data_IF_274867323201
#
_entry.id   IF_274867323201
#
_cell.length_a   1.000
_cell.length_b   1.000
_cell.length_c   1.000
_cell.angle_alpha   90.00
_cell.angle_beta   90.00
_cell.angle_gamma   90.00
#
_symmetry.space_group_name_H-M   'P 1'
#
loop_
_entity.id
_entity.type
_entity.pdbx_description
1 polymer ?
#
# COMPACT_ATOMS: atom_id res chain seq x y z
N UNK A 1 -10.59 -0.50 5.56
CA UNK A 1 -9.66 -2.01 4.57
C UNK A 1 -10.16 -1.72 3.59
N UNK A 2 -9.16 -1.38 2.53
CA UNK A 2 -9.93 -0.92 0.96
C UNK A 2 -9.53 -2.30 0.64
N UNK A 3 -8.45 -3.09 0.71
CA UNK A 3 -8.15 -3.99 -0.06
C UNK A 3 -8.78 -5.64 0.74
N UNK A 4 -9.72 -5.74 0.15
CA UNK A 4 -10.55 -6.94 0.76
C UNK A 4 -10.49 -8.31 -0.24
N UNK A 5 -9.87 -8.44 -1.17
CA UNK A 5 -9.48 -9.83 -1.81
C UNK A 5 -8.68 -10.51 -2.17
N UNK A 6 -7.97 -11.52 -1.80
CA UNK A 6 -6.28 -12.04 -2.16
C UNK A 6 -6.98 -12.04 -3.90
N UNK A 7 -7.56 -11.40 -4.91
CA UNK A 7 -7.65 -11.05 -6.21
C UNK A 7 -7.06 -10.41 -6.50
N UNK A 8 -7.58 -8.92 -5.47
CA UNK A 8 -6.58 -7.64 -5.50
C UNK A 8 -5.00 -7.87 -5.41
N UNK A 9 -4.59 -8.59 -4.38
CA UNK A 9 -2.96 -9.12 -4.03
C UNK A 9 -2.53 -9.70 -5.30
N UNK A 10 -3.28 -10.17 -5.77
CA UNK A 10 -2.65 -11.43 -6.68
C UNK A 10 -2.69 -10.56 -7.99
N UNK A 11 -3.33 -9.40 -8.55
CA UNK A 11 -3.02 -8.37 -9.63
C UNK A 11 -2.24 -7.51 -9.95
N UNK A 12 -1.57 -7.36 -8.85
CA UNK A 12 -0.40 -6.11 -8.68
C UNK A 12 1.24 -7.05 -8.45
N UNK A 13 0.68 -8.23 -8.15
CA UNK A 13 1.93 -9.12 -7.81
C UNK A 13 2.77 -10.03 -8.59
N UNK A 14 3.79 -10.48 -8.73
CA UNK A 14 4.07 -11.01 -10.45
C UNK A 14 4.37 -12.19 -9.96
N UNK A 15 4.20 -12.73 -8.74
CA UNK A 15 4.33 -14.29 -8.29
C UNK A 15 3.53 -14.90 -7.80
N UNK A 16 3.35 -16.21 -7.90
CA UNK A 16 1.97 -17.28 -7.74
C UNK A 16 2.18 -17.20 -6.01
N UNK A 17 0.99 -15.76 -5.44
CA UNK A 17 0.84 -16.45 -4.19
C UNK A 17 -0.40 -16.82 -3.63
N UNK A 18 0.47 -18.23 -2.76
CA UNK A 18 -0.32 -18.83 -1.95
C UNK A 18 -0.65 -18.26 -0.48
N UNK A 19 -0.05 -16.68 -0.50
CA UNK A 19 -0.73 -16.29 0.63
C UNK A 19 -1.92 -15.85 1.05
N UNK A 20 -2.48 -16.18 2.20
CA UNK A 20 -3.94 -16.10 2.75
C UNK A 20 -3.80 -14.39 2.91
N UNK A 21 -5.20 -13.56 2.79
CA UNK A 21 -5.90 -12.27 3.08
C UNK A 21 -5.58 -12.28 4.72
N UNK A 22 -6.04 -13.08 5.44
CA UNK A 22 -5.80 -13.30 6.41
C UNK A 22 -4.62 -12.99 7.54
N UNK A 23 -3.44 -13.63 6.44
CA UNK A 23 -1.18 -13.82 7.25
C UNK A 23 -1.72 -12.07 7.26
N UNK A 24 -2.03 -11.70 6.06
CA UNK A 24 -1.81 -9.90 5.23
C UNK A 24 -2.40 -9.35 6.28
N UNK A 25 -3.78 -9.48 6.30
CA UNK A 25 -4.70 -8.36 7.11
C UNK A 25 -3.97 -7.55 8.23
N UNK A 26 -3.00 -8.31 8.94
CA UNK A 26 -1.83 -7.38 10.61
C UNK A 26 -1.46 -6.44 9.64
N UNK A 27 -1.09 -6.24 8.57
CA UNK A 27 -0.01 -5.54 8.00
C UNK A 27 -0.86 -4.37 7.12
N UNK A 28 -2.10 -5.16 6.63
CA UNK A 28 -2.77 -4.05 5.89
C UNK A 28 -3.04 -3.05 6.20
N UNK A 29 -3.80 -2.88 7.51
CA UNK A 29 -4.54 -1.71 8.11
C UNK A 29 -2.98 -0.44 8.86
N UNK A 30 -2.20 -0.66 9.39
CA UNK A 30 -1.32 -0.11 9.72
C UNK A 30 -0.64 0.71 8.33
N UNK A 31 -0.49 -0.25 7.10
CA UNK A 31 0.58 0.35 6.03
C UNK A 31 -0.80 1.27 5.24
N UNK A 32 -1.96 1.04 5.50
CA UNK A 32 -3.07 1.88 5.28
C UNK A 32 -2.86 3.26 6.01
N UNK A 33 -2.98 2.94 7.35
CA UNK A 33 -2.57 4.47 7.84
C UNK A 33 -1.19 5.29 8.02
N UNK A 34 -0.21 4.23 8.13
CA UNK A 34 1.03 5.09 7.79
C UNK A 34 1.37 5.77 6.51
N UNK A 35 0.80 5.39 5.52
CA UNK A 35 1.37 5.34 4.25
C UNK A 35 0.10 6.02 3.39
N UNK A 36 -0.94 5.58 2.99
CA UNK A 36 -2.38 5.88 2.42
C UNK A 36 -3.02 7.18 3.20
N UNK A 37 -3.34 7.46 4.40
CA UNK A 37 -4.08 8.26 4.88
C UNK A 37 -3.15 9.16 4.97
N UNK A 38 -1.62 9.23 5.29
CA UNK A 38 -1.23 10.37 5.01
C UNK A 38 -0.79 11.60 3.70
N UNK A 39 -1.41 10.62 3.02
CA UNK A 39 -1.29 10.81 1.59
C UNK A 39 -2.53 11.67 1.30
N UNK A 40 -3.71 11.17 1.17
CA UNK A 40 -4.93 11.51 0.95
C UNK A 40 -6.08 11.92 2.02
N UNK A 41 -5.56 11.58 3.48
CA UNK A 41 -6.10 12.66 4.02
C UNK A 41 -7.17 11.58 4.66
N UNK A 42 -7.63 11.05 6.07
CA UNK A 42 -8.54 10.69 7.10
C UNK A 42 -9.83 10.99 6.29
N UNK A 43 -10.13 11.90 5.54
CA UNK A 43 -11.44 11.90 5.67
C UNK A 43 -11.91 11.54 3.81
N UNK A 44 -10.95 11.52 2.88
CA UNK A 44 -10.71 10.86 1.90
C UNK A 44 -10.86 9.17 1.56
N UNK A 45 -10.11 9.24 2.78
CA UNK A 45 -10.12 7.19 2.84
C UNK A 45 -11.02 7.01 3.62
N UNK A 46 -11.93 7.74 4.73
CA UNK A 46 -13.31 7.05 4.99
C UNK A 46 -14.56 7.16 3.78
N UNK A 47 -14.06 8.02 2.89
CA UNK A 47 -15.37 8.28 1.72
C UNK A 47 -14.58 6.94 0.94
N UNK A 48 -13.37 6.19 0.20
CA UNK A 48 -13.29 5.36 -0.63
C UNK A 48 -13.45 4.08 0.60
N UNK A 49 -13.44 3.81 2.07
CA UNK A 49 -13.91 2.51 2.76
C UNK A 49 -15.18 2.60 3.04
N UNK A 50 -16.27 3.45 2.93
CA UNK A 50 -17.57 3.37 2.89
C UNK A 50 -18.35 2.81 1.31
N UNK A 51 -17.55 3.57 0.57
CA UNK A 51 -18.00 3.14 -0.79
C UNK A 51 -17.63 1.70 -1.22
N UNK A 52 -16.18 1.15 -0.48
CA UNK A 52 -16.36 -0.21 -0.19
C UNK A 52 -16.99 -1.28 0.15
N UNK A 53 -17.86 -0.32 1.42
CA UNK A 53 -18.66 -0.98 1.79
C UNK A 53 -20.71 -0.94 1.33
N UNK A 54 -20.91 0.04 0.80
CA UNK A 54 -21.73 0.42 0.04
C UNK A 54 -22.66 -0.27 -1.13
N UNK A 55 -21.67 -0.92 -1.69
CA UNK A 55 -22.06 -1.14 -3.26
C UNK A 55 -22.36 -0.93 -3.80
N UNK A 56 -22.49 0.62 -3.82
CA UNK A 56 -23.34 1.51 -4.79
C UNK A 56 -22.08 1.88 -5.96
N UNK A 57 -22.04 1.41 -7.00
CA UNK A 57 -21.51 2.30 -7.69
C UNK A 57 -20.97 3.61 -7.81
N UNK A 58 -19.71 3.87 -7.91
CA UNK A 58 -19.37 5.43 -8.26
C UNK A 58 -18.13 5.38 -8.80
N UNK A 59 -18.10 6.19 -10.17
CA UNK A 59 -17.18 6.51 -10.99
C UNK A 59 -15.88 6.65 -10.46
N UNK A 60 -15.96 7.92 -9.59
CA UNK A 60 -14.84 8.91 -8.84
C UNK A 60 -14.41 7.65 -7.98
N UNK A 61 -14.77 7.16 -7.13
CA UNK A 61 -14.40 6.13 -5.57
C UNK A 61 -13.52 4.79 -6.93
N UNK A 62 -14.49 4.60 -8.07
CA UNK A 62 -13.68 3.73 -8.38
C UNK A 62 -12.01 3.96 -9.03
N UNK A 63 -12.35 4.78 -9.63
CA UNK A 63 -10.71 5.26 -9.89
C UNK A 63 -9.67 5.42 -9.23
N UNK A 64 -10.84 6.04 -8.25
CA UNK A 64 -9.32 6.72 -6.83
C UNK A 64 -8.63 5.27 -6.51
N UNK A 65 -9.83 4.27 -6.41
CA UNK A 65 -9.45 2.89 -5.18
C UNK A 65 -8.74 2.40 -6.59
N UNK A 66 -8.25 2.20 -7.96
CA UNK A 66 -7.67 1.49 -8.36
C UNK A 66 -6.28 2.35 -8.23
N UNK A 67 -5.58 3.65 -8.00
CA UNK A 67 -4.70 3.81 -7.71
C UNK A 67 -4.42 3.91 -6.38
N UNK A 68 -5.20 3.67 -5.23
CA UNK A 68 -5.01 3.44 -3.36
C UNK A 68 -4.37 1.93 -3.62
N UNK A 69 -5.06 0.78 -4.20
CA UNK A 69 -4.79 -0.56 -4.35
C UNK A 69 -3.48 -0.64 -4.44
N UNK A 70 -2.62 -0.51 -5.78
CA UNK A 70 -1.01 -1.42 -5.69
C UNK A 70 -0.58 -0.70 -4.54
N UNK A 71 -0.02 0.62 -3.89
CA UNK A 71 0.89 0.91 -2.85
C UNK A 71 0.47 0.23 -1.67
N UNK A 72 -0.61 -0.34 -1.28
CA UNK A 72 -0.56 -0.66 0.06
C UNK A 72 -0.83 -2.21 -0.12
N UNK A 73 -1.12 -2.84 -1.04
CA UNK A 73 -0.39 -4.60 -1.42
C UNK A 73 1.33 -4.59 -1.41
N UNK A 74 1.55 -3.55 -2.37
CA UNK A 74 3.26 -3.68 -2.38
C UNK A 74 3.84 -3.77 -0.84
N UNK A 75 2.82 -2.25 -0.04
CA UNK A 75 4.07 -1.95 0.99
C UNK A 75 3.52 -3.05 2.49
N UNK A 76 2.43 -3.74 1.99
CA UNK A 76 1.94 -4.51 2.84
C UNK A 76 2.92 -5.98 3.00
N UNK A 77 3.34 -6.27 1.77
CA UNK A 77 3.95 -7.52 1.79
C UNK A 77 5.36 -6.85 2.19
N UNK A 78 5.52 -6.08 1.81
CA UNK A 78 7.37 -5.37 2.49
C UNK A 78 6.86 -5.10 3.77
N UNK A 79 6.19 -4.75 4.60
CA UNK A 79 5.89 -4.91 6.31
C UNK A 79 6.00 -6.18 6.52
N UNK A 80 5.38 -7.10 6.07
CA UNK A 80 5.05 -8.47 6.56
C UNK A 80 6.27 -9.29 6.06
N UNK A 81 6.92 -9.39 5.11
CA UNK A 81 8.33 -9.85 4.35
C UNK A 81 9.09 -11.11 5.63
N UNK A 82 9.17 -10.61 6.95
CA UNK A 82 9.79 -11.42 6.99
C UNK A 82 9.32 -11.81 8.69
N UNK A 83 8.04 -11.53 8.88
CA UNK A 83 7.03 -11.90 9.51
C UNK A 83 6.89 -14.05 9.05
N UNK A 84 6.07 -13.18 7.33
CA UNK A 84 5.13 -13.84 6.77
C UNK A 84 6.34 -15.52 6.83
N UNK A 85 6.82 -15.67 6.70
CA UNK A 85 8.12 -16.91 6.65
C UNK A 85 8.77 -17.52 8.20
N UNK A 86 7.56 -17.03 9.05
CA UNK A 86 8.67 -17.22 10.38
C UNK A 86 6.87 -17.87 11.20
N UNK A 87 7.26 -18.84 11.95
CA UNK A 87 6.27 -19.82 12.51
C UNK A 87 6.64 -20.01 14.11
N UNK A 88 5.24 -19.53 14.84
CA UNK A 88 5.42 -19.86 16.22
C UNK A 88 5.57 -20.50 17.17
N UNK A 89 5.88 -21.01 18.28
CA UNK A 89 5.51 -22.54 18.33
C UNK A 89 5.99 -22.37 19.75
N UNK A 90 5.40 -23.02 20.86
CA UNK A 90 5.82 -23.26 22.32
C UNK A 90 7.35 -24.40 22.33
N UNK A 91 7.47 -24.51 20.91
CA UNK A 91 9.11 -24.75 21.47
C UNK A 91 10.04 -23.72 20.54
N UNK A 92 9.47 -22.32 20.53
CA UNK A 92 10.31 -21.68 19.93
C UNK A 92 9.94 -20.93 18.15
N UNK A 93 11.39 -20.16 18.33
CA UNK A 93 10.64 -19.61 16.62
C UNK A 93 11.39 -20.42 15.65
N UNK A 94 10.74 -20.67 14.12
CA UNK A 94 10.63 -21.44 13.30
C UNK A 94 10.88 -20.89 11.77
N UNK A 95 11.96 -21.08 10.82
CA UNK A 95 11.57 -20.45 9.75
C UNK A 95 10.73 -21.78 8.90
N UNK A 96 10.06 -21.77 8.18
CA UNK A 96 9.13 -21.98 7.01
C UNK A 96 9.85 -22.94 6.11
N UNK A 97 10.61 -24.01 6.26
CA UNK A 97 11.39 -24.40 5.30
C UNK A 97 11.29 -25.85 5.26
N UNK A 98 11.06 -26.54 4.28
CA UNK A 98 11.28 -28.46 4.07
C UNK A 98 12.07 -28.74 3.02
N UNK A 99 12.45 -29.74 3.04
CA UNK A 99 13.27 -30.30 1.91
C UNK A 99 12.75 -30.39 0.67
N UNK A 100 11.50 -29.99 0.23
CA UNK A 100 10.78 -29.45 -1.21
C UNK A 100 10.95 -27.96 -1.09
N UNK A 101 10.91 -27.35 -0.12
CA UNK A 101 10.89 -25.49 -0.15
C UNK A 101 12.17 -24.88 0.31
N UNK A 102 13.17 -24.77 0.03
CA UNK A 102 14.05 -24.20 0.29
C UNK A 102 13.72 -22.20 0.57
N UNK A 103 14.40 -22.09 1.26
CA UNK A 103 14.65 -20.56 1.84
C UNK A 103 15.31 -20.15 0.59
N UNK A 104 14.87 -18.64 0.61
CA UNK A 104 15.50 -17.24 -0.49
C UNK A 104 16.97 -17.48 -0.11
N UNK A 105 17.80 -17.16 -0.77
CA UNK A 105 19.54 -16.60 -0.60
C UNK A 105 19.16 -14.90 -0.14
N UNK A 106 20.30 -14.31 0.80
CA UNK A 106 19.88 -13.01 1.41
C UNK A 106 19.80 -12.35 0.63
N UNK A 107 20.34 -12.17 -1.06
CA UNK A 107 20.55 -11.35 -2.05
C UNK A 107 19.36 -11.51 -2.60
N UNK A 108 18.40 -12.35 -2.95
CA UNK A 108 17.03 -12.63 -3.11
C UNK A 108 16.18 -12.09 -1.98
N UNK A 109 15.73 -12.18 -0.99
CA UNK A 109 15.51 -11.18 -0.41
C UNK A 109 16.03 -9.83 -0.34
N UNK A 110 16.84 -9.30 -0.40
CA UNK A 110 17.53 -7.66 -0.50
C UNK A 110 16.48 -7.30 -1.77
N UNK A 111 16.96 -8.64 -2.98
CA UNK A 111 16.35 -7.36 -4.35
C UNK A 111 15.09 -7.37 -4.61
N UNK A 112 14.36 -8.21 -3.89
CA UNK A 112 12.45 -8.46 -3.35
C UNK A 112 12.14 -7.47 -3.03
N UNK A 113 12.41 -7.08 -1.40
CA UNK A 113 11.85 -5.92 -0.88
C UNK A 113 12.51 -4.45 -1.15
N UNK A 114 13.76 -4.67 -1.98
CA UNK A 114 14.03 -3.41 -3.17
C UNK A 114 13.15 -3.59 -4.14
N UNK A 115 12.56 -4.18 -4.62
CA UNK A 115 11.33 -4.18 -6.05
C UNK A 115 10.24 -3.74 -5.37
N UNK A 116 9.75 -4.38 -3.90
CA UNK A 116 8.00 -3.86 -3.47
C UNK A 116 8.31 -2.59 -2.72
N UNK A 117 9.42 -2.76 -2.00
CA UNK A 117 9.64 -1.07 -1.61
C UNK A 117 9.83 0.38 -2.74
N UNK A 118 10.53 0.06 -3.90
CA UNK A 118 10.55 0.95 -5.28
C UNK A 118 9.18 1.13 -5.68
N UNK A 119 8.20 -0.43 -5.69
CA UNK A 119 6.92 -0.42 -6.92
C UNK A 119 5.91 0.13 -5.70
N UNK A 120 6.30 0.13 -4.44
CA UNK A 120 5.05 0.67 -3.45
C UNK A 120 5.12 2.47 -3.58
N UNK A 121 6.56 2.80 -3.21
CA UNK A 121 6.35 3.96 -3.44
C UNK A 121 5.67 4.92 -4.63
N UNK A 122 6.59 4.08 -5.73
CA UNK A 122 6.13 4.36 -6.98
C UNK A 122 5.08 4.55 -7.49
N UNK A 123 3.99 3.64 -6.36
CA UNK A 123 2.73 3.66 -6.76
C UNK A 123 2.09 4.66 -6.03
N UNK A 124 2.53 5.52 -5.02
CA UNK A 124 2.24 6.51 -3.97
C UNK A 124 2.48 7.61 -4.90
N UNK A 125 3.27 7.60 -5.60
CA UNK A 125 3.58 8.98 -6.63
C UNK A 125 2.66 9.15 -7.52
N UNK A 126 2.64 7.73 -8.15
CA UNK A 126 0.75 7.67 -9.26
C UNK A 126 -0.17 8.09 -8.73
N UNK A 127 -0.38 7.78 -7.31
CA UNK A 127 -1.87 7.82 -6.43
C UNK A 127 -1.58 9.79 -6.71
N UNK A 128 -0.68 10.05 -6.11
CA UNK A 128 -0.41 12.12 -6.21
C UNK A 128 -0.67 12.75 -7.28
N UNK A 129 0.09 11.80 -8.40
CA UNK A 129 -0.30 12.54 -9.39
C UNK A 129 -1.68 12.28 -10.04
N UNK A 130 -2.39 11.29 -9.80
CA UNK A 130 -3.43 10.85 -10.31
C UNK A 130 -4.39 11.85 -9.30
N UNK A 131 -4.53 11.91 -8.18
CA UNK A 131 -5.42 13.28 -7.43
C UNK A 131 -4.70 14.41 -8.19
N UNK A 132 -3.92 15.21 -8.22
CA UNK A 132 -3.14 16.33 -8.49
C UNK A 132 -4.19 16.54 -10.40
N UNK A 133 -4.01 15.40 -10.96
CA UNK A 133 -4.60 15.92 -12.32
C UNK A 133 -5.99 16.16 -12.54
N UNK A 134 -6.77 15.32 -11.28
CA UNK A 134 -8.15 15.37 -11.05
C UNK A 134 -8.70 16.06 -9.45
N UNK A 135 -7.78 17.09 -9.53
CA UNK A 135 -8.04 18.02 -8.09
C UNK A 135 -9.73 18.56 -7.25
N UNK A 136 -10.46 18.63 -8.92
CA UNK A 136 -11.67 19.34 -9.05
C UNK A 136 -12.98 18.17 -8.52
N UNK A 137 -12.08 17.00 -9.31
CA UNK A 137 -13.13 15.74 -8.38
C UNK A 137 -12.75 15.22 -6.81
N UNK A 138 -11.42 15.55 -6.33
CA UNK A 138 -12.09 14.88 -4.83
C UNK A 138 -11.79 16.04 -4.10
N UNK A 139 -12.83 16.97 -4.07
CA UNK A 139 -12.65 18.03 -2.78
C UNK A 139 -12.18 18.17 -1.18
N UNK A 140 -12.10 17.11 -1.08
CA UNK A 140 -12.06 16.54 0.08
C UNK A 140 -10.43 15.82 0.39
N UNK A 141 -9.73 16.11 -0.54
CA UNK A 141 -8.53 15.82 -0.71
C UNK A 141 -8.09 17.14 -0.76
N UNK A 142 -8.35 17.65 -1.56
CA UNK A 142 -8.06 19.69 -2.32
C UNK A 142 -7.60 20.59 -1.04
N UNK A 143 -9.15 20.60 -0.07
CA UNK A 143 -9.31 20.92 0.65
C UNK A 143 -8.42 20.59 2.07
N UNK A 144 -7.64 19.14 2.11
CA UNK A 144 -6.78 18.73 2.84
C UNK A 144 -5.71 19.42 3.17
N UNK A 145 -5.15 19.45 4.54
CA UNK A 145 -3.72 19.71 5.31
C UNK A 145 -2.77 18.62 4.35
N UNK A 146 -2.95 17.48 3.64
CA UNK A 146 -2.10 16.60 3.26
C UNK A 146 -1.76 17.08 1.84
N UNK A 147 -2.94 17.19 1.17
CA UNK A 147 -2.85 18.47 0.05
C UNK A 147 -1.79 19.06 -0.43
N UNK A 148 -1.81 20.03 1.05
CA UNK A 148 -0.39 21.33 1.77
C UNK A 148 0.36 21.16 1.51
N UNK A 149 0.23 19.96 2.42
CA UNK A 149 1.82 19.43 2.60
C UNK A 149 2.56 18.76 1.70
N UNK A 150 1.78 18.04 0.63
CA UNK A 150 2.39 17.56 -0.41
C UNK A 150 3.36 18.83 -1.27
N UNK A 151 2.98 19.70 -1.24
CA UNK A 151 3.71 20.93 -1.82
C UNK A 151 4.31 21.63 -1.12
N UNK A 152 4.06 21.47 -0.01
CA UNK A 152 5.19 22.10 1.38
C UNK A 152 6.44 21.71 1.70
N UNK A 153 6.46 20.13 1.65
CA UNK A 153 7.39 19.64 1.73
C UNK A 153 8.74 19.74 0.67
N UNK A 154 8.43 20.51 -0.35
CA UNK A 154 9.21 20.36 -1.84
C UNK A 154 9.48 21.80 -2.23
N UNK A 155 10.68 21.89 -2.21
CA UNK A 155 11.75 22.90 -2.43
C UNK A 155 10.97 23.43 -3.94
N UNK A 156 10.02 24.71 -3.68
CA UNK A 156 9.43 24.90 -5.18
C UNK A 156 10.38 25.74 -6.21
N UNK A 157 11.39 26.08 -5.47
CA UNK A 157 12.42 26.83 -5.99
C UNK A 157 13.66 27.09 -5.52
N UNK A 158 14.75 27.60 -6.30
CA UNK A 158 16.01 27.78 -5.79
C UNK A 158 16.45 28.91 -4.33
N UNK A 159 15.69 29.63 -4.38
CA UNK A 159 15.61 30.30 -3.21
C UNK A 159 14.85 29.77 -2.01
N UNK A 160 14.20 28.76 -2.05
CA UNK A 160 14.28 28.02 -0.49
C UNK A 160 15.02 26.95 0.07
N UNK A 161 16.20 26.95 -0.93
CA UNK A 161 17.20 26.17 -0.61
C UNK A 161 18.14 27.47 0.24
N UNK A 162 18.02 28.00 1.17
CA UNK A 162 18.77 29.04 1.63
C UNK A 162 19.01 28.77 3.33
#
# INVERSE_FOLDING_TARGET
MIVNTTAEIRQYLPVNISLSIENLKPFIEPVEQKYLVKVIGQEQYDSINDYVKSNVYNEKNAALLKHCLPPVVFLSVLEGFDFLNVEFSDSGFHRNESDTKKGLYGYQERNIKSFLKNSGFNALENLLKFLEEHIDDYPKWADSDECTNAYDSLIRNATEFT
#
